data_IF_513421584542
#
_entry.id   IF_513421584542
#
_cell.length_a   1.000
_cell.length_b   1.000
_cell.length_c   1.000
_cell.angle_alpha   90.00
_cell.angle_beta   90.00
_cell.angle_gamma   90.00
#
_symmetry.space_group_name_H-M   'P 1'
#
loop_
_entity.id
_entity.type
_entity.pdbx_description
1 polymer ?
#
# COMPACT_ATOMS: atom_id res chain seq x y z
N UNK A 1 -18.08 -8.42 -9.60
CA UNK A 1 -19.22 -9.70 -8.99
C UNK A 1 -19.56 -10.46 -9.79
N UNK A 2 -20.54 -10.16 -11.06
CA UNK A 2 -21.57 -10.97 -11.92
C UNK A 2 -20.58 -11.54 -12.87
N UNK A 3 -19.58 -11.68 -13.18
CA UNK A 3 -18.24 -11.78 -13.75
C UNK A 3 -17.96 -13.68 -13.17
N UNK A 4 -17.41 -12.96 -12.01
CA UNK A 4 -17.63 -14.57 -10.99
C UNK A 4 -18.29 -15.12 -10.72
N UNK A 5 -19.52 -15.06 -11.34
CA UNK A 5 -20.90 -15.48 -10.77
C UNK A 5 -21.30 -16.56 -12.19
N UNK A 6 -21.12 -16.01 -13.20
CA UNK A 6 -21.16 -16.47 -14.72
C UNK A 6 -20.25 -16.89 -14.89
N UNK A 7 -18.69 -17.03 -14.19
CA UNK A 7 -17.82 -17.97 -14.40
C UNK A 7 -18.22 -19.25 -13.94
N UNK A 8 -19.02 -19.18 -12.33
CA UNK A 8 -18.93 -20.52 -11.62
C UNK A 8 -20.18 -21.07 -11.77
N UNK A 9 -21.34 -20.44 -12.19
CA UNK A 9 -22.61 -21.00 -12.50
C UNK A 9 -23.21 -20.24 -13.78
N UNK A 10 -22.75 -20.82 -14.84
CA UNK A 10 -22.62 -20.31 -16.66
C UNK A 10 -24.36 -20.83 -16.35
N UNK A 11 -24.66 -21.88 -16.40
CA UNK A 11 -26.22 -22.12 -16.50
C UNK A 11 -27.19 -21.29 -15.54
N UNK A 12 -27.17 -20.48 -14.91
CA UNK A 12 -27.82 -19.49 -14.24
C UNK A 12 -27.67 -18.72 -14.39
N UNK A 13 -26.36 -17.93 -14.48
CA UNK A 13 -26.04 -16.43 -14.86
C UNK A 13 -25.21 -16.36 -16.18
N UNK A 14 -26.09 -16.16 -17.25
CA UNK A 14 -25.84 -15.94 -18.56
C UNK A 14 -24.82 -14.63 -18.79
N UNK A 15 -24.11 -14.84 -19.81
CA UNK A 15 -23.25 -13.18 -20.09
C UNK A 15 -24.01 -12.23 -20.78
N UNK A 16 -25.44 -12.37 -21.27
CA UNK A 16 -26.01 -11.75 -22.22
C UNK A 16 -26.92 -10.82 -21.02
N UNK A 17 -27.15 -11.23 -19.50
CA UNK A 17 -28.08 -10.81 -18.33
C UNK A 17 -26.86 -9.48 -17.79
N UNK A 18 -25.71 -9.42 -17.92
CA UNK A 18 -25.02 -8.75 -17.31
C UNK A 18 -25.26 -7.05 -16.87
N UNK A 19 -25.69 -6.51 -17.96
CA UNK A 19 -26.62 -5.07 -18.05
C UNK A 19 -27.29 -4.48 -17.16
N UNK A 20 -28.25 -5.98 -17.40
CA UNK A 20 -29.84 -6.12 -16.28
C UNK A 20 -28.91 -5.78 -14.96
N UNK A 21 -28.65 -6.79 -14.77
CA UNK A 21 -27.93 -7.43 -13.16
C UNK A 21 -27.11 -5.83 -12.74
N UNK A 22 -26.26 -5.49 -13.44
CA UNK A 22 -26.01 -4.14 -13.29
C UNK A 22 -26.65 -3.03 -13.32
N UNK A 23 -27.70 -3.03 -13.31
CA UNK A 23 -29.04 -2.03 -13.61
C UNK A 23 -29.86 -1.70 -12.70
N UNK A 24 -30.14 -3.45 -12.04
CA UNK A 24 -31.40 -3.34 -11.36
C UNK A 24 -30.97 -3.31 -10.01
N UNK A 25 -29.31 -3.75 -9.62
CA UNK A 25 -28.23 -3.20 -8.29
C UNK A 25 -27.43 -2.14 -8.52
N UNK A 26 -27.65 -0.90 -9.46
CA UNK A 26 -27.09 -0.05 -9.10
C UNK A 26 -27.52 0.74 -7.83
N UNK A 27 -26.49 1.42 -7.02
CA UNK A 27 -26.49 2.43 -5.91
C UNK A 27 -27.23 1.36 -4.66
N UNK A 28 -27.06 -0.18 -4.63
CA UNK A 28 -27.72 -0.77 -3.62
C UNK A 28 -27.63 -0.13 -1.91
N UNK A 29 -26.62 0.95 -1.83
CA UNK A 29 -26.46 1.01 -0.68
C UNK A 29 -27.30 2.20 0.06
N UNK A 30 -28.09 2.63 -1.13
CA UNK A 30 -29.43 3.82 -0.74
C UNK A 30 -30.73 2.78 -0.27
N UNK A 31 -30.54 1.49 -0.69
CA UNK A 31 -32.13 0.53 -0.63
C UNK A 31 -31.94 -1.25 -0.19
N UNK A 32 -31.83 -1.06 0.94
CA UNK A 32 -32.39 -1.67 1.92
C UNK A 32 -32.63 -3.54 1.45
N UNK A 33 -33.88 -3.16 0.64
CA UNK A 33 -34.83 -4.06 0.31
C UNK A 33 -33.92 -4.89 -0.93
N UNK A 34 -32.84 -3.75 -1.37
CA UNK A 34 -32.17 -4.70 -3.05
C UNK A 34 -31.19 -5.85 -2.39
N UNK A 35 -30.66 -4.81 -1.22
CA UNK A 35 -29.70 -5.61 -0.89
C UNK A 35 -29.91 -6.49 -0.02
N UNK A 36 -31.55 -6.95 0.72
CA UNK A 36 -32.00 -8.00 1.01
C UNK A 36 -31.83 -9.27 0.09
N UNK A 37 -32.43 -8.88 -1.10
CA UNK A 37 -32.83 -10.03 -2.60
C UNK A 37 -31.32 -10.28 -2.94
N UNK A 38 -30.31 -9.32 -2.97
CA UNK A 38 -28.98 -9.56 -3.12
C UNK A 38 -28.19 -10.95 -2.56
N UNK A 39 -28.23 -10.44 -1.31
CA UNK A 39 -27.45 -11.21 -0.09
C UNK A 39 -28.56 -12.65 -0.56
N UNK A 40 -29.68 -12.80 -0.05
CA UNK A 40 -30.45 -14.16 -0.64
C UNK A 40 -30.07 -14.77 -1.71
N UNK A 41 -29.54 -14.21 -2.90
CA UNK A 41 -29.53 -14.68 -4.20
C UNK A 41 -28.18 -15.33 -4.42
N UNK A 42 -26.88 -14.99 -3.53
CA UNK A 42 -25.66 -14.89 -3.67
C UNK A 42 -25.41 -15.76 -2.62
N UNK A 43 -26.09 -15.88 -1.71
CA UNK A 43 -26.35 -16.87 -0.59
C UNK A 43 -26.12 -18.46 -0.74
N UNK A 44 -26.52 -19.45 -2.04
CA UNK A 44 -26.49 -20.61 -2.39
C UNK A 44 -25.02 -20.51 -3.01
N UNK A 45 -24.41 -19.50 -3.60
CA UNK A 45 -23.04 -19.51 -4.22
C UNK A 45 -22.16 -19.05 -3.86
N UNK A 46 -21.96 -18.33 -2.79
CA UNK A 46 -21.30 -17.76 -1.41
C UNK A 46 -21.55 -17.99 0.00
N UNK A 47 -20.35 -18.68 0.49
CA UNK A 47 -20.17 -18.52 1.52
C UNK A 47 -19.02 -17.55 2.50
N UNK A 48 -19.69 -16.83 3.24
CA UNK A 48 -19.14 -15.62 4.10
C UNK A 48 -19.45 -16.28 5.42
N UNK A 49 -17.88 -16.60 6.17
CA UNK A 49 -17.68 -16.45 7.77
C UNK A 49 -17.40 -15.21 8.37
N UNK A 50 -17.20 -14.54 9.26
CA UNK A 50 -16.56 -13.63 9.91
C UNK A 50 -16.02 -14.61 10.99
N UNK A 51 -14.52 -14.22 11.28
CA UNK A 51 -13.98 -14.39 12.17
C UNK A 51 -14.48 -14.38 13.65
N UNK A 52 -15.33 -13.30 14.35
CA UNK A 52 -16.29 -12.99 15.53
C UNK A 52 -17.09 -14.55 15.35
N UNK A 53 -17.53 -15.16 14.47
CA UNK A 53 -18.66 -15.73 14.12
C UNK A 53 -18.24 -17.18 14.52
N UNK A 54 -16.33 -17.62 14.30
CA UNK A 54 -16.11 -18.78 14.58
C UNK A 54 -15.46 -19.21 15.30
N UNK A 55 -14.50 -17.90 15.53
CA UNK A 55 -13.43 -18.17 16.47
C UNK A 55 -13.70 -17.00 17.54
N UNK A 56 -14.06 -17.66 18.79
CA UNK A 56 -14.71 -16.56 20.16
C UNK A 56 -13.34 -16.24 20.97
N UNK A 57 -11.62 -16.47 20.92
CA UNK A 57 -11.11 -16.85 21.32
C UNK A 57 -9.75 -15.72 20.92
N UNK A 58 -10.08 -15.29 19.86
CA UNK A 58 -9.21 -14.76 18.88
C UNK A 58 -9.59 -12.96 19.29
N UNK A 59 -8.80 -12.60 19.75
CA UNK A 59 -8.63 -11.19 19.95
C UNK A 59 -8.94 -10.16 19.34
N UNK A 60 -9.74 -9.21 19.68
CA UNK A 60 -10.09 -7.97 18.53
C UNK A 60 -9.18 -7.37 17.83
N UNK A 61 -8.86 -7.21 16.66
CA UNK A 61 -7.65 -6.39 15.78
C UNK A 61 -8.28 -5.16 15.75
N UNK A 62 -7.02 -4.56 16.59
CA UNK A 62 -6.90 -2.83 16.12
C UNK A 62 -6.05 -2.10 15.67
N UNK A 63 -6.49 -1.30 14.47
CA UNK A 63 -6.19 -0.56 13.57
C UNK A 63 -5.72 0.47 13.79
N UNK A 64 -4.27 1.51 13.61
CA UNK A 64 -3.94 2.11 14.03
C UNK A 64 -3.09 3.32 12.78
N UNK A 65 -3.89 4.30 12.42
CA UNK A 65 -3.52 4.90 11.07
C UNK A 65 -2.56 6.13 11.83
N UNK A 66 -1.17 6.09 11.76
CA UNK A 66 -0.37 6.81 12.21
C UNK A 66 0.30 8.11 11.18
N UNK A 67 -0.40 9.14 11.67
CA UNK A 67 0.55 10.50 10.86
C UNK A 67 1.55 10.94 10.40
N UNK A 68 2.44 11.48 9.98
CA UNK A 68 3.83 11.90 10.29
C UNK A 68 3.68 13.05 9.29
N UNK A 69 5.13 13.82 9.53
CA UNK A 69 5.27 14.72 8.45
C UNK A 69 6.34 14.19 7.10
N UNK A 70 7.09 15.11 6.55
CA UNK A 70 7.71 14.40 5.05
C UNK A 70 9.15 14.98 5.72
N UNK A 71 10.48 14.51 6.01
CA UNK A 71 11.20 14.80 6.02
C UNK A 71 11.98 15.94 4.85
N UNK A 72 13.23 16.71 5.06
CA UNK A 72 13.20 17.89 4.02
C UNK A 72 13.81 17.29 2.79
N UNK A 73 14.33 16.21 2.76
CA UNK A 73 14.79 15.69 1.33
C UNK A 73 13.52 15.41 0.31
N UNK A 74 12.11 14.53 1.58
CA UNK A 74 10.86 14.23 0.67
C UNK A 74 10.35 15.25 0.42
N UNK A 75 10.77 16.45 1.28
CA UNK A 75 9.55 17.78 1.12
C UNK A 75 10.29 18.48 -0.14
N UNK A 76 11.40 18.07 -1.00
CA UNK A 76 12.05 18.92 -1.69
C UNK A 76 11.58 18.03 -2.98
N UNK A 77 11.81 16.92 -2.94
CA UNK A 77 11.71 16.06 -3.73
C UNK A 77 9.78 16.14 -3.94
N UNK A 78 9.43 15.86 -3.26
CA UNK A 78 7.99 16.05 -3.48
C UNK A 78 7.70 17.58 -4.50
N UNK A 79 8.31 18.82 -3.95
CA UNK A 79 8.10 20.06 -4.92
C UNK A 79 8.21 19.72 -6.41
N UNK A 80 10.17 19.37 -6.56
CA UNK A 80 10.25 18.67 -7.76
C UNK A 80 9.63 18.53 -8.58
N UNK A 81 8.63 17.13 -8.37
CA UNK A 81 7.67 16.03 -8.71
C UNK A 81 6.52 17.00 -9.04
N UNK A 82 6.28 17.90 -8.68
CA UNK A 82 4.98 18.56 -8.29
C UNK A 82 5.36 19.69 -9.53
N UNK A 83 6.12 20.32 -9.54
CA UNK A 83 6.57 21.78 -10.71
C UNK A 83 7.43 20.68 -11.77
N UNK A 84 7.28 19.65 -11.94
CA UNK A 84 8.05 18.89 -13.11
C UNK A 84 9.60 18.94 -13.45
N UNK A 85 10.34 19.49 -12.54
CA UNK A 85 11.34 19.94 -12.71
C UNK A 85 12.30 18.79 -12.84
N UNK A 86 12.53 18.80 -14.19
CA UNK A 86 13.35 17.33 -14.44
C UNK A 86 15.06 17.31 -13.68
N UNK A 87 15.86 18.54 -14.00
CA UNK A 87 17.10 18.90 -13.35
C UNK A 87 17.43 18.19 -12.07
N UNK A 88 16.75 18.56 -11.06
CA UNK A 88 16.70 17.68 -9.61
C UNK A 88 16.80 15.81 -9.47
N UNK A 89 16.66 15.40 -11.02
CA UNK A 89 16.54 13.54 -10.53
C UNK A 89 18.22 13.16 -11.40
N UNK A 90 19.11 13.98 -11.13
CA UNK A 90 20.69 14.04 -11.81
C UNK A 90 20.39 13.67 -13.61
N UNK A 91 21.96 13.61 -14.06
CA UNK A 91 21.84 13.50 -15.41
C UNK A 91 21.23 11.97 -15.76
N UNK A 92 20.59 12.37 -16.36
CA UNK A 92 19.91 10.92 -17.20
C UNK A 92 20.46 10.28 -18.64
N UNK A 93 21.60 9.03 -17.79
CA UNK A 93 22.28 8.51 -18.60
C UNK A 93 21.11 8.06 -20.42
N UNK A 94 21.45 7.87 -20.97
CA UNK A 94 20.53 7.56 -22.27
C UNK A 94 19.38 6.53 -22.34
N UNK A 95 19.12 6.23 -21.03
CA UNK A 95 17.74 4.88 -20.89
C UNK A 95 17.45 5.19 -19.76
N UNK A 96 17.09 5.86 -18.93
CA UNK A 96 16.66 6.10 -17.68
C UNK A 96 15.80 7.18 -17.60
N UNK A 97 14.69 7.24 -17.83
CA UNK A 97 13.95 8.18 -18.45
C UNK A 97 12.49 7.98 -17.32
N UNK A 98 12.71 8.36 -15.99
CA UNK A 98 11.91 8.51 -14.85
C UNK A 98 10.79 9.20 -15.34
N UNK A 99 9.74 8.31 -16.57
CA UNK A 99 8.37 9.25 -16.51
C UNK A 99 8.18 9.50 -16.05
N UNK A 100 7.86 11.83 -15.84
CA UNK A 100 6.90 11.92 -15.11
C UNK A 100 5.24 11.80 -15.66
N UNK A 101 5.14 10.90 -16.42
CA UNK A 101 3.65 10.51 -17.30
C UNK A 101 2.56 10.12 -16.07
N UNK A 102 3.26 9.28 -15.00
CA UNK A 102 2.47 8.83 -14.03
C UNK A 102 2.80 9.71 -12.60
N UNK A 103 2.78 11.06 -12.94
CA UNK A 103 2.93 11.91 -11.23
C UNK A 103 3.06 11.46 -9.69
N UNK A 104 1.79 10.49 -10.26
CA UNK A 104 1.32 10.01 -8.65
C UNK A 104 1.92 9.03 -8.25
N UNK A 105 2.37 8.06 -9.64
CA UNK A 105 3.79 6.89 -8.80
C UNK A 105 4.69 7.54 -8.36
N UNK A 106 5.07 8.51 -8.73
CA UNK A 106 6.38 9.19 -8.30
C UNK A 106 5.98 9.68 -6.90
N UNK A 107 5.02 10.46 -6.68
CA UNK A 107 4.70 11.10 -5.36
C UNK A 107 4.59 9.86 -4.32
N UNK A 108 4.26 8.69 -4.56
CA UNK A 108 4.12 7.72 -4.03
C UNK A 108 5.71 7.20 -3.38
N UNK A 109 6.83 7.09 -4.51
CA UNK A 109 7.89 6.75 -4.47
C UNK A 109 8.71 7.47 -3.32
N UNK A 110 8.28 8.90 -3.44
CA UNK A 110 9.16 9.50 -2.33
C UNK A 110 8.59 9.65 -1.06
N UNK A 111 7.32 9.23 -0.55
CA UNK A 111 6.47 9.30 0.56
C UNK A 111 7.48 8.08 0.83
N UNK A 112 7.44 6.82 -0.17
CA UNK A 112 8.25 5.93 0.42
C UNK A 112 9.27 6.01 1.08
N UNK A 113 10.42 6.06 -0.29
CA UNK A 113 11.85 6.84 0.62
C UNK A 113 12.31 7.36 -0.52
N UNK A 114 13.50 8.28 0.26
CA UNK A 114 13.83 9.23 -0.89
C UNK A 114 15.15 8.71 -2.16
N UNK A 115 15.94 7.41 -1.23
CA UNK A 115 16.83 7.02 -1.95
C UNK A 115 16.04 5.97 -3.09
N UNK A 116 14.93 6.07 -3.09
CA UNK A 116 14.34 5.43 -4.68
C UNK A 116 14.80 5.90 -5.82
N UNK A 117 15.18 7.32 -5.40
CA UNK A 117 15.48 8.27 -6.97
C UNK A 117 16.95 7.96 -7.04
N UNK A 118 17.45 7.82 -8.02
CA UNK A 118 18.66 8.22 -8.57
C UNK A 118 19.68 8.94 -7.96
N UNK A 119 20.80 9.28 -7.52
CA UNK A 119 21.53 10.45 -7.75
C UNK A 119 21.17 11.22 -5.97
N UNK A 120 19.82 10.59 -5.06
CA UNK A 120 19.50 10.97 -4.16
C UNK A 120 20.17 10.27 -2.91
N UNK A 121 21.25 9.37 -3.12
CA UNK A 121 21.12 8.69 -2.38
C UNK A 121 22.85 9.10 -2.18
N UNK A 122 23.63 9.64 -1.06
CA UNK A 122 25.12 9.77 -0.84
C UNK A 122 25.70 8.62 -1.45
N UNK A 123 26.93 8.83 -2.35
CA UNK A 123 27.67 7.69 -3.03
C UNK A 123 28.57 8.21 -2.56
N UNK A 124 29.75 7.06 -2.10
CA UNK A 124 29.54 5.93 -1.96
C UNK A 124 28.40 5.48 -0.68
N UNK A 125 27.98 4.16 -0.92
CA UNK A 125 26.83 3.47 0.05
C UNK A 125 27.33 3.65 1.33
N UNK A 126 27.04 3.92 2.21
CA UNK A 126 27.00 3.56 3.94
C UNK A 126 26.21 3.51 4.62
N UNK A 127 26.31 2.40 5.26
CA UNK A 127 25.12 2.19 6.56
C UNK A 127 25.42 3.57 7.22
N UNK A 128 23.72 4.18 7.81
CA UNK A 128 23.92 4.89 8.84
C UNK A 128 22.28 5.41 9.50
N UNK A 129 22.52 6.42 9.75
CA UNK A 129 21.72 7.14 10.60
C UNK A 129 21.06 7.68 9.51
N UNK A 130 21.58 8.40 8.22
CA UNK A 130 21.19 8.84 6.57
C UNK A 130 20.00 8.26 6.53
N UNK A 131 19.63 6.91 6.34
CA UNK A 131 18.55 5.76 5.96
C UNK A 131 17.34 6.61 6.82
N UNK A 132 17.47 6.35 7.83
CA UNK A 132 16.40 6.74 9.13
C UNK A 132 16.23 8.38 9.03
N UNK A 133 16.95 9.36 8.84
CA UNK A 133 16.59 10.52 8.72
C UNK A 133 15.92 11.11 7.19
N UNK A 134 16.38 10.36 6.30
CA UNK A 134 16.06 10.44 5.17
C UNK A 134 14.60 10.49 4.76
N UNK A 135 13.80 9.41 5.50
CA UNK A 135 12.76 9.56 5.43
C UNK A 135 11.52 9.51 6.63
N UNK A 136 10.62 10.48 6.86
CA UNK A 136 9.55 10.37 7.54
C UNK A 136 8.79 9.21 8.15
N UNK A 137 8.38 8.29 7.64
CA UNK A 137 8.37 7.18 7.44
C UNK A 137 9.21 6.24 8.04
N UNK A 138 10.09 6.22 8.00
CA UNK A 138 10.96 5.32 8.28
C UNK A 138 11.47 6.02 10.15
N UNK A 139 11.78 6.72 9.75
CA UNK A 139 12.01 7.82 11.43
C UNK A 139 10.60 7.37 12.42
N UNK A 140 9.68 7.75 12.12
CA UNK A 140 8.81 6.86 12.81
C UNK A 140 8.47 5.31 13.10
N UNK A 141 8.94 4.38 12.57
CA UNK A 141 9.21 3.11 12.27
C UNK A 141 10.14 2.56 13.26
N UNK A 142 11.33 3.75 13.10
CA UNK A 142 12.19 3.29 14.01
C UNK A 142 12.27 3.33 15.55
N UNK A 143 11.45 4.27 15.82
CA UNK A 143 10.88 4.60 17.64
C UNK A 143 9.61 3.17 17.53
N UNK A 144 8.76 3.25 16.43
CA UNK A 144 8.06 2.09 16.76
C UNK A 144 8.88 0.77 16.53
N UNK A 145 9.81 0.33 15.86
CA UNK A 145 10.01 -1.21 15.93
C UNK A 145 11.44 -1.38 17.47
N UNK A 146 11.98 -0.28 17.90
CA UNK A 146 12.48 -0.60 19.07
C UNK A 146 12.11 -0.83 20.52
N UNK A 147 10.46 0.40 20.52
CA UNK A 147 9.95 -0.05 21.72
C UNK A 147 9.25 -1.64 21.32
N UNK A 148 8.79 -2.06 20.44
CA UNK A 148 8.27 -3.50 19.89
C UNK A 148 9.17 -4.64 20.13
N UNK A 149 10.44 -4.29 20.02
CA UNK A 149 11.56 -5.13 19.91
C UNK A 149 11.74 -5.61 21.31
N UNK A 150 12.30 -4.28 22.42
CA UNK A 150 12.40 -4.45 23.63
C UNK A 150 11.12 -5.08 24.23
N UNK A 151 9.91 -5.38 23.32
CA UNK A 151 8.80 -6.05 24.21
C UNK A 151 8.63 -7.39 23.56
N UNK A 152 9.68 -7.45 22.83
CA UNK A 152 9.80 -9.38 22.34
C UNK A 152 8.72 -9.06 21.30
N UNK A 153 7.47 -8.29 20.97
CA UNK A 153 6.86 -8.67 19.39
C UNK A 153 7.60 -8.73 18.28
N UNK A 154 7.04 -9.58 17.80
CA UNK A 154 7.50 -10.31 15.74
C UNK A 154 5.80 -9.13 15.51
N UNK A 155 7.30 -8.46 14.21
CA UNK A 155 6.59 -7.62 13.27
C UNK A 155 6.04 -8.07 11.98
N UNK A 156 5.27 -7.94 11.25
CA UNK A 156 5.25 -8.18 9.80
C UNK A 156 4.99 -6.77 8.85
N UNK A 157 5.70 -6.55 8.33
CA UNK A 157 6.04 -5.46 7.07
C UNK A 157 5.35 -5.67 5.86
N UNK A 158 4.89 -4.96 5.33
CA UNK A 158 4.16 -4.56 4.31
C UNK A 158 4.42 -3.72 3.32
N UNK A 159 4.97 -3.77 1.79
CA UNK A 159 5.13 -2.70 1.30
C UNK A 159 4.83 -2.73 -0.48
N UNK A 160 4.22 -1.80 -1.49
CA UNK A 160 3.68 -2.18 -2.46
C UNK A 160 4.95 -2.26 -3.63
N UNK A 161 6.00 -1.65 -2.37
CA UNK A 161 7.38 -1.25 -3.35
C UNK A 161 8.59 -2.29 -3.08
N UNK A 162 9.00 -3.23 -3.96
CA UNK A 162 9.95 -4.25 -3.39
C UNK A 162 11.65 -3.12 -2.90
N UNK A 163 11.30 -2.17 -3.50
CA UNK A 163 13.07 -1.17 -3.66
C UNK A 163 12.74 -0.69 -2.22
N UNK A 164 11.73 -0.47 -1.16
CA UNK A 164 11.40 0.14 -0.11
C UNK A 164 11.73 -0.88 0.87
N UNK A 165 11.84 -2.59 0.56
CA UNK A 165 11.75 -4.01 1.26
C UNK A 165 14.02 -3.46 1.43
N UNK A 166 14.28 -3.53 0.43
CA UNK A 166 15.38 -3.50 0.58
C UNK A 166 16.07 -2.48 1.07
N UNK A 167 16.01 -1.24 1.39
CA UNK A 167 16.14 -0.03 2.41
C UNK A 167 15.97 -0.58 3.57
N UNK A 168 14.43 -1.03 3.79
CA UNK A 168 14.16 -1.75 5.09
C UNK A 168 14.97 -2.73 5.42
N UNK A 169 15.37 -3.86 4.42
CA UNK A 169 16.85 -4.88 4.81
C UNK A 169 17.49 -4.27 5.21
N UNK A 170 18.72 -2.76 4.25
CA UNK A 170 19.40 -2.64 4.96
C UNK A 170 19.27 -1.55 6.41
N UNK A 171 18.28 -0.68 6.27
CA UNK A 171 17.98 -0.25 8.08
C UNK A 171 17.76 -1.56 9.23
N UNK A 172 17.19 -2.76 8.56
CA UNK A 172 16.89 -3.65 9.70
C UNK A 172 18.40 -3.87 10.09
N UNK A 173 19.06 -4.46 9.15
CA UNK A 173 20.90 -5.00 9.47
C UNK A 173 21.91 -3.71 10.24
N UNK A 174 21.24 -2.59 9.98
CA UNK A 174 21.90 -1.84 10.70
C UNK A 174 21.16 -1.47 12.31
N UNK A 175 20.60 -1.65 12.24
CA UNK A 175 19.71 -1.51 13.95
C UNK A 175 19.95 -2.98 14.35
N UNK A 176 20.59 -3.97 13.84
CA UNK A 176 20.59 -5.32 14.24
C UNK A 176 19.43 -6.28 14.90
N UNK A 177 18.43 -5.76 14.42
CA UNK A 177 16.56 -6.17 14.48
C UNK A 177 16.69 -7.37 13.71
N UNK A 178 16.77 -8.58 14.62
CA UNK A 178 16.48 -10.20 13.40
C UNK A 178 15.44 -10.61 14.32
#
# INVERSE_FOLDING_TARGET
>A
LYSLLSFCAPNVFYRTHHEDFVQYFQNINKDETRKKILINFLKPFVLRRLKRDVLTDLPDKTELMIYHDLSKIQKELYKAILTKNRSIFGPTEAGSKTSLVNIMMQLRKAIGHPYLFPGVEPEPFEMGEHLVEASGKLHILDHLLAHLYAKKHKVLLFSQFTMVLDVLQDYLTYREIY
#
